data_IF_250291179696
#
_entry.id   IF_250291179696
#
_cell.length_a   1.000
_cell.length_b   1.000
_cell.length_c   1.000
_cell.angle_alpha   90.00
_cell.angle_beta   90.00
_cell.angle_gamma   90.00
#
_symmetry.space_group_name_H-M   'P 1'
#
loop_
_entity.id
_entity.type
_entity.pdbx_description
1 polymer ?
#
# COMPACT_ATOMS: atom_id res chain seq x y z
N UNK A 1 22.94 -39.90 -29.94
CA UNK A 1 22.31 -39.98 -28.79
C UNK A 1 21.98 -38.56 -28.25
N UNK A 2 20.99 -38.20 -28.74
CA UNK A 2 21.23 -36.77 -28.05
C UNK A 2 19.96 -36.52 -27.01
N UNK A 3 20.71 -36.09 -25.63
CA UNK A 3 20.03 -36.07 -24.87
C UNK A 3 18.88 -34.33 -24.61
N UNK A 4 17.99 -34.35 -25.13
CA UNK A 4 17.30 -33.15 -24.87
C UNK A 4 17.24 -32.39 -23.31
N UNK A 5 17.59 -31.48 -23.26
CA UNK A 5 17.23 -31.04 -22.22
C UNK A 5 16.34 -30.64 -21.84
N UNK A 6 15.11 -31.21 -20.48
CA UNK A 6 14.02 -31.03 -20.55
C UNK A 6 13.77 -29.48 -19.64
N UNK A 7 13.49 -28.20 -20.70
CA UNK A 7 13.69 -27.10 -20.15
C UNK A 7 12.27 -26.95 -19.18
N UNK A 8 12.60 -26.56 -17.58
CA UNK A 8 11.87 -26.28 -16.66
C UNK A 8 10.85 -25.50 -17.13
N UNK A 9 9.84 -26.00 -17.02
CA UNK A 9 8.52 -24.38 -17.42
C UNK A 9 9.05 -23.65 -16.15
N UNK A 10 9.25 -22.68 -16.20
CA UNK A 10 8.42 -21.26 -14.93
C UNK A 10 7.39 -21.26 -14.55
N UNK A 11 7.02 -21.77 -13.73
CA UNK A 11 5.47 -22.18 -13.32
C UNK A 11 4.78 -20.80 -12.77
N UNK A 12 5.22 -19.66 -12.25
CA UNK A 12 5.08 -18.45 -12.24
C UNK A 12 4.39 -17.80 -13.71
N UNK A 13 3.64 -17.34 -14.17
CA UNK A 13 2.63 -16.68 -14.85
C UNK A 13 3.04 -15.52 -15.34
N UNK A 14 4.16 -15.01 -14.56
CA UNK A 14 5.30 -13.50 -14.80
C UNK A 14 5.34 -13.79 -16.01
N UNK A 15 5.02 -12.74 -17.43
CA UNK A 15 6.59 -12.09 -18.57
C UNK A 15 7.53 -12.49 -18.57
N UNK A 16 8.25 -13.54 -19.49
CA UNK A 16 9.67 -13.73 -19.65
C UNK A 16 10.34 -12.44 -19.60
N UNK A 17 11.00 -11.89 -18.86
CA UNK A 17 11.80 -10.21 -18.97
C UNK A 17 11.44 -9.18 -18.07
N UNK A 18 10.66 -10.02 -16.84
CA UNK A 18 10.37 -9.14 -15.15
C UNK A 18 11.44 -9.56 -14.62
N UNK A 19 11.83 -8.26 -14.28
CA UNK A 19 13.13 -7.63 -13.82
C UNK A 19 13.20 -8.28 -12.42
N UNK A 20 14.02 -8.87 -11.22
CA UNK A 20 13.69 -9.20 -9.99
C UNK A 20 13.47 -7.95 -9.23
N UNK A 21 12.54 -7.91 -7.98
CA UNK A 21 11.89 -7.52 -7.26
C UNK A 21 10.66 -6.80 -8.25
N UNK A 22 9.71 -7.73 -8.12
CA UNK A 22 8.40 -7.41 -8.57
C UNK A 22 7.99 -7.49 -6.75
N UNK A 23 7.36 -5.86 -6.55
CA UNK A 23 5.95 -6.25 -5.54
C UNK A 23 4.71 -6.34 -5.83
N UNK A 24 3.79 -6.84 -5.06
CA UNK A 24 2.46 -7.27 -5.41
C UNK A 24 1.21 -6.75 -4.27
N UNK A 25 0.27 -6.11 -4.81
CA UNK A 25 0.04 -5.90 -4.01
C UNK A 25 -1.78 -6.74 -4.07
N UNK A 26 -1.79 -7.39 -2.88
CA UNK A 26 -3.44 -8.79 -3.08
C UNK A 26 -4.83 -7.92 -2.59
N UNK A 27 -5.89 -8.19 -3.08
CA UNK A 27 -6.93 -7.65 -2.52
C UNK A 27 -7.74 -8.87 -2.28
N UNK A 28 -7.71 -9.13 -0.74
CA UNK A 28 -8.72 -10.57 -0.40
C UNK A 28 -10.13 -10.45 -0.61
N UNK A 29 -10.96 -11.53 0.07
CA UNK A 29 -12.42 -11.65 -0.22
C UNK A 29 -13.25 -10.95 0.77
N UNK A 30 -12.43 -9.98 1.45
CA UNK A 30 -13.30 -9.36 2.68
C UNK A 30 -12.80 -8.04 2.15
N UNK A 31 -12.24 -7.89 0.88
CA UNK A 31 -12.05 -6.35 0.29
C UNK A 31 -10.40 -5.64 0.87
N UNK A 32 -9.67 -6.39 1.74
CA UNK A 32 -8.87 -5.83 2.31
C UNK A 32 -7.53 -5.68 1.59
N UNK A 33 -6.59 -4.68 1.73
CA UNK A 33 -5.28 -4.98 1.06
C UNK A 33 -3.97 -4.78 2.06
N UNK A 34 -3.46 -6.10 1.16
CA UNK A 34 -1.65 -6.22 1.72
C UNK A 34 -0.72 -6.32 0.53
N UNK A 35 0.28 -6.01 1.27
CA UNK A 35 1.57 -5.60 0.13
C UNK A 35 2.69 -6.10 0.04
N UNK A 36 2.86 -6.91 -0.82
CA UNK A 36 4.03 -8.41 -0.62
C UNK A 36 5.19 -7.72 -1.80
N UNK A 37 6.58 -7.91 -1.11
CA UNK A 37 7.63 -7.87 -1.82
C UNK A 37 8.28 -8.62 -3.38
N UNK A 38 7.99 -9.82 -2.98
CA UNK A 38 7.84 -10.71 -4.04
C UNK A 38 6.74 -11.45 -4.37
N UNK A 39 6.72 -12.45 -5.39
CA UNK A 39 5.64 -13.14 -5.24
C UNK A 39 5.78 -14.73 -4.15
N UNK A 40 7.34 -14.65 -3.97
CA UNK A 40 7.32 -15.83 -2.76
C UNK A 40 6.34 -15.23 -1.57
N UNK A 41 6.37 -14.20 -1.02
CA UNK A 41 5.79 -13.11 -0.05
C UNK A 41 4.02 -13.49 0.06
N UNK A 42 4.24 -13.21 -1.43
CA UNK A 42 2.36 -12.93 -1.74
C UNK A 42 2.09 -14.54 -1.32
N UNK A 43 2.36 -15.49 -2.13
CA UNK A 43 2.06 -17.06 -2.33
C UNK A 43 2.31 -17.50 -0.95
N UNK A 44 2.75 -17.64 0.00
CA UNK A 44 3.01 -17.53 1.37
C UNK A 44 2.44 -17.00 2.71
N UNK A 45 1.27 -15.62 2.03
CA UNK A 45 0.52 -15.43 2.73
C UNK A 45 -0.74 -15.67 1.92
N UNK A 46 -1.14 -16.55 1.37
CA UNK A 46 -2.42 -17.14 1.35
C UNK A 46 -2.57 -18.76 0.87
N UNK A 47 -3.46 -19.33 1.54
CA UNK A 47 -3.92 -20.70 1.92
C UNK A 47 -4.61 -21.60 0.54
N UNK A 48 -5.09 -20.69 -0.08
CA UNK A 48 -6.34 -20.98 -1.00
C UNK A 48 -6.39 -20.25 -2.48
N UNK A 49 -7.04 -20.63 -3.67
CA UNK A 49 -6.95 -19.59 -4.49
C UNK A 49 -8.27 -19.15 -4.37
N UNK A 50 -9.34 -18.77 -4.00
CA UNK A 50 -10.60 -17.43 -3.55
C UNK A 50 -9.88 -16.78 -2.41
N UNK A 51 -9.00 -17.03 -1.45
CA UNK A 51 -8.63 -15.93 -0.99
C UNK A 51 -8.04 -14.85 -1.36
N UNK A 52 -7.19 -14.47 -2.29
CA UNK A 52 -7.17 -13.45 -2.94
C UNK A 52 -8.09 -13.22 -4.29
N UNK A 53 -8.88 -12.00 -4.25
CA UNK A 53 -10.01 -11.67 -4.99
C UNK A 53 -9.47 -11.05 -6.32
N UNK A 54 -8.13 -10.77 -5.96
CA UNK A 54 -7.61 -9.55 -7.15
C UNK A 54 -5.93 -9.71 -6.59
N UNK A 55 -4.95 -9.94 -7.55
CA UNK A 55 -3.41 -9.55 -7.28
C UNK A 55 -3.21 -8.92 -8.58
N UNK A 56 -2.54 -7.44 -7.70
CA UNK A 56 -1.91 -6.53 -8.57
C UNK A 56 -0.46 -6.23 -8.51
N UNK A 57 0.11 -5.82 -9.78
CA UNK A 57 1.69 -5.58 -9.96
C UNK A 57 1.69 -3.68 -10.32
N UNK A 58 2.99 -3.35 -9.92
CA UNK A 58 3.29 -1.98 -10.54
C UNK A 58 2.78 -1.56 -11.66
N UNK A 59 2.79 -2.53 -12.64
CA UNK A 59 2.90 -2.22 -14.01
C UNK A 59 0.53 -1.85 -14.07
N UNK A 60 -0.06 -1.98 -12.94
CA UNK A 60 -1.43 -1.77 -12.79
C UNK A 60 -2.12 -3.31 -13.65
N UNK A 61 -0.96 -4.03 -13.79
CA UNK A 61 -1.48 -5.71 -14.28
C UNK A 61 -2.25 -6.46 -13.55
N UNK A 62 -3.87 -7.18 -13.22
CA UNK A 62 -4.49 -7.82 -12.69
C UNK A 62 -3.62 -9.24 -12.84
N UNK A 63 -3.90 -10.45 -11.62
CA UNK A 63 -3.48 -11.78 -11.72
C UNK A 63 -4.83 -12.30 -11.29
N UNK A 64 -4.53 -13.67 -10.65
CA UNK A 64 -5.47 -14.27 -10.18
C UNK A 64 -4.40 -15.33 -9.39
N UNK A 65 -4.63 -15.67 -8.13
CA UNK A 65 -3.98 -17.19 -7.46
C UNK A 65 -4.68 -18.53 -8.32
N UNK A 66 -3.75 -19.11 -8.50
CA UNK A 66 -4.27 -20.60 -9.40
C UNK A 66 -3.20 -22.01 -8.63
N UNK A 67 -3.88 -23.05 -8.85
CA UNK A 67 -3.38 -24.18 -8.60
C UNK A 67 -2.22 -24.73 -9.56
N UNK A 68 -1.15 -24.84 -9.52
CA UNK A 68 -0.62 -25.71 -10.43
C UNK A 68 -0.83 -27.40 -11.11
N UNK A 69 0.16 -28.01 -11.86
CA UNK A 69 -0.03 -29.50 -12.13
C UNK A 69 0.15 -30.05 -11.19
N UNK A 70 0.75 -29.57 -9.86
CA UNK A 70 0.99 -30.39 -8.64
C UNK A 70 -0.02 -30.18 -7.56
N UNK A 71 -1.01 -29.18 -7.38
CA UNK A 71 -2.14 -28.51 -6.72
C UNK A 71 -1.11 -28.07 -5.89
N UNK A 72 0.09 -27.27 -6.13
CA UNK A 72 0.73 -26.05 -5.36
C UNK A 72 0.36 -24.57 -5.80
N UNK A 73 0.17 -23.46 -4.71
CA UNK A 73 -0.56 -22.47 -4.96
C UNK A 73 0.72 -21.62 -5.81
N UNK A 74 0.37 -20.63 -7.17
CA UNK A 74 1.28 -20.46 -7.82
C UNK A 74 0.43 -18.85 -8.21
N UNK A 75 1.32 -17.69 -8.71
CA UNK A 75 0.95 -16.73 -9.50
C UNK A 75 0.32 -16.85 -10.78
N UNK A 76 -0.99 -17.20 -10.82
CA UNK A 76 -1.55 -17.23 -12.21
C UNK A 76 -1.10 -16.45 -13.88
N UNK A 77 -1.46 -16.21 -14.75
CA UNK A 77 -0.92 -15.60 -15.79
C UNK A 77 -1.52 -14.30 -15.78
N UNK A 78 -1.11 -13.40 -16.37
CA UNK A 78 -1.89 -11.79 -16.40
C UNK A 78 -3.20 -11.81 -16.90
N UNK A 79 -4.61 -11.23 -16.65
CA UNK A 79 -5.57 -11.14 -16.77
C UNK A 79 -5.86 -9.74 -17.80
N UNK A 80 -4.84 -9.19 -17.62
CA UNK A 80 -5.34 -7.90 -18.03
C UNK A 80 -5.51 -6.41 -17.38
N UNK A 81 -5.20 -5.24 -17.63
CA UNK A 81 -4.80 -4.31 -16.55
C UNK A 81 -6.24 -4.19 -15.28
N UNK A 82 -6.24 -4.20 -14.31
CA UNK A 82 -7.66 -3.58 -12.89
C UNK A 82 -8.03 -2.94 -13.78
N UNK A 83 -9.58 -3.15 -13.58
CA UNK A 83 -10.41 -2.07 -13.41
C UNK A 83 -9.89 -1.08 -12.75
N UNK A 84 -9.99 0.51 -12.68
CA UNK A 84 -9.60 1.65 -12.63
C UNK A 84 -10.38 2.08 -11.59
N UNK A 85 -12.54 1.83 -11.81
CA UNK A 85 -13.21 2.40 -10.95
C UNK A 85 -13.51 1.27 -9.64
N UNK A 86 -13.52 0.35 -10.00
CA UNK A 86 -13.44 -0.71 -9.25
C UNK A 86 -12.07 -0.98 -7.94
N UNK A 87 -11.33 -0.81 -8.39
CA UNK A 87 -9.73 -0.36 -7.70
C UNK A 87 -10.16 0.94 -6.46
N UNK A 88 -10.39 1.66 -7.69
CA UNK A 88 -10.62 3.07 -6.49
C UNK A 88 -12.13 2.95 -5.42
N UNK A 89 -12.82 2.09 -6.02
CA UNK A 89 -13.79 2.15 -4.99
C UNK A 89 -13.29 0.99 -3.71
N UNK A 90 -12.57 -0.04 -3.87
CA UNK A 90 -12.24 -0.86 -3.15
C UNK A 90 -10.94 -0.18 -2.32
N UNK A 91 -10.48 0.33 -2.78
CA UNK A 91 -9.32 1.10 -1.99
C UNK A 91 -10.10 2.18 -0.69
N UNK A 92 -11.10 2.71 -1.23
CA UNK A 92 -12.04 3.37 -0.28
C UNK A 92 -12.48 2.85 0.62
N UNK A 93 -13.31 1.40 0.12
CA UNK A 93 -13.50 0.96 1.43
C UNK A 93 -13.51 0.51 1.99
N UNK A 94 -11.97 -0.30 1.92
CA UNK A 94 -10.78 -0.74 2.80
C UNK A 94 -10.20 0.13 3.78
N UNK A 95 -10.10 1.69 2.99
CA UNK A 95 -9.36 2.44 4.16
C UNK A 95 -10.66 3.63 5.18
N UNK A 96 -12.09 3.30 5.00
CA UNK A 96 -13.38 3.12 5.75
C UNK A 96 -13.43 2.46 6.56
N UNK A 97 -13.47 1.17 6.17
CA UNK A 97 -13.69 -0.16 6.73
C UNK A 97 -12.69 -0.15 8.16
N UNK A 98 -11.57 0.20 7.50
CA UNK A 98 -10.07 -0.28 8.83
C UNK A 98 -9.14 1.06 8.38
N UNK A 99 -9.85 2.06 9.19
CA UNK A 99 -8.67 3.20 9.55
C UNK A 99 -7.72 3.44 10.28
N UNK A 100 -7.49 2.15 10.93
CA UNK A 100 -6.45 1.99 11.52
C UNK A 100 -5.04 1.55 11.40
N UNK A 101 -5.81 0.89 10.12
CA UNK A 101 -4.62 -0.03 9.44
C UNK A 101 -4.25 1.06 7.58
N UNK A 102 -5.06 1.47 7.39
CA UNK A 102 -5.01 2.69 6.38
C UNK A 102 -5.24 4.00 6.70
N UNK A 103 -4.08 4.24 7.14
CA UNK A 103 -4.26 5.78 7.58
C UNK A 103 -3.89 7.01 7.22
N UNK A 104 -3.01 6.23 6.12
CA UNK A 104 -2.83 7.47 5.26
C UNK A 104 -3.90 8.10 4.36
N UNK A 105 -4.15 9.15 4.02
CA UNK A 105 -5.34 9.91 3.08
C UNK A 105 -4.54 10.45 2.30
N UNK A 106 -4.42 10.01 1.20
CA UNK A 106 -3.56 10.84 -0.19
C UNK A 106 -5.08 11.03 -1.00
N UNK A 107 -4.77 12.47 -1.55
CA UNK A 107 -5.65 12.98 -2.90
C UNK A 107 -6.18 11.62 -4.23
N UNK A 108 -7.06 12.18 -4.43
CA UNK A 108 -7.61 11.17 -5.64
C UNK A 108 -7.02 11.16 -6.78
N UNK A 109 -6.22 10.16 -7.10
CA UNK A 109 -5.41 10.32 -8.61
C UNK A 109 -6.75 10.69 -9.48
N UNK A 110 -6.01 10.95 -10.57
CA UNK A 110 -6.92 11.01 -11.90
C UNK A 110 -6.81 9.71 -12.61
N UNK A 111 -5.77 9.29 -12.68
CA UNK A 111 -5.21 8.46 -13.67
C UNK A 111 -5.15 7.04 -12.61
N UNK A 112 -5.32 5.64 -13.56
CA UNK A 112 -4.95 4.46 -13.38
C UNK A 112 -3.65 4.15 -12.73
N UNK A 113 -2.46 4.63 -13.37
CA UNK A 113 -1.34 4.79 -13.06
C UNK A 113 -0.95 5.24 -11.77
N UNK A 114 -1.24 6.83 -11.59
CA UNK A 114 -1.12 7.56 -9.85
C UNK A 114 -1.92 6.66 -9.37
N UNK A 115 -2.95 5.91 -9.29
CA UNK A 115 -3.86 4.88 -8.29
C UNK A 115 -3.24 3.92 -8.19
N UNK A 116 -2.36 3.08 -9.24
CA UNK A 116 -1.73 2.22 -8.69
C UNK A 116 -0.56 2.26 -7.62
N UNK A 117 0.27 3.41 -8.54
CA UNK A 117 1.74 4.20 -7.88
C UNK A 117 1.56 4.55 -6.59
N UNK A 118 0.58 5.37 -6.43
CA UNK A 118 0.11 5.84 -4.72
C UNK A 118 -0.16 4.47 -3.62
N UNK A 119 -1.44 3.42 -4.40
CA UNK A 119 -1.31 2.25 -3.80
C UNK A 119 -0.25 1.48 -2.80
N UNK A 120 0.75 1.44 -3.84
CA UNK A 120 1.87 0.57 -3.51
C UNK A 120 3.02 1.33 -2.44
N UNK A 121 3.01 2.94 -2.97
CA UNK A 121 3.57 3.57 -1.92
C UNK A 121 2.92 3.70 -0.58
N UNK A 122 1.73 4.00 -0.73
CA UNK A 122 0.74 4.08 0.57
C UNK A 122 0.66 2.68 1.39
N UNK A 123 0.61 1.85 0.82
CA UNK A 123 0.77 0.28 1.74
C UNK A 123 2.71 -0.22 1.91
N UNK A 124 3.15 0.80 1.45
CA UNK A 124 4.49 0.49 1.62
C UNK A 124 5.16 1.03 3.22
N UNK A 125 4.33 2.37 3.05
CA UNK A 125 4.57 3.69 4.33
C UNK A 125 3.71 2.95 5.78
N UNK A 126 2.85 2.37 4.90
CA UNK A 126 1.81 1.70 6.29
C UNK A 126 2.51 0.57 7.08
N UNK A 127 3.06 -0.42 6.35
CA UNK A 127 3.99 -1.38 7.00
C UNK A 127 5.27 -1.28 7.60
N UNK A 128 5.50 0.09 7.71
CA UNK A 128 6.97 0.48 8.51
C UNK A 128 7.66 -0.13 7.31
N UNK A 129 7.61 0.04 5.50
CA UNK A 129 9.34 -0.43 5.20
C UNK A 129 9.63 0.96 4.60
N UNK A 130 11.09 1.24 4.67
CA UNK A 130 11.71 2.11 4.36
C UNK A 130 11.77 2.10 2.78
N UNK A 131 11.62 3.41 2.31
CA UNK A 131 12.58 4.09 0.85
C UNK A 131 14.22 4.59 1.11
N UNK A 132 15.17 3.58 0.95
CA UNK A 132 16.41 3.65 0.88
C UNK A 132 16.95 4.67 1.15
N UNK A 133 16.37 5.84 1.33
CA UNK A 133 17.16 7.62 1.44
C UNK A 133 16.55 8.46 1.95
N UNK A 134 15.03 8.60 2.48
CA UNK A 134 14.23 9.25 2.92
C UNK A 134 13.95 9.19 4.16
N UNK A 135 13.91 9.59 4.92
CA UNK A 135 13.61 9.70 6.59
C UNK A 135 12.49 10.46 6.06
N UNK A 136 10.63 10.01 7.21
CA UNK A 136 9.69 10.63 6.94
C UNK A 136 10.22 12.35 7.82
N UNK A 137 9.03 13.25 7.81
CA UNK A 137 9.95 14.61 8.36
C UNK A 137 8.43 15.17 9.01
N UNK A 138 8.91 15.39 10.29
CA UNK A 138 7.92 15.72 11.23
C UNK A 138 8.02 17.51 11.53
N UNK A 139 7.26 18.28 11.19
CA UNK A 139 7.26 20.04 11.10
C UNK A 139 6.35 20.25 12.61
N UNK A 140 7.01 20.88 13.24
CA UNK A 140 5.63 21.24 14.82
C UNK A 140 6.55 22.50 15.17
N UNK A 141 5.49 23.49 14.37
CA UNK A 141 5.55 25.04 14.80
C UNK A 141 6.52 25.61 14.80
N UNK A 142 7.66 25.32 13.32
CA UNK A 142 9.20 25.11 12.94
C UNK A 142 10.17 24.30 13.47
N UNK A 143 9.48 23.13 14.31
CA UNK A 143 10.40 22.43 15.34
C UNK A 143 10.48 21.32 14.02
N UNK A 144 11.15 20.86 13.26
CA UNK A 144 11.63 19.68 12.27
C UNK A 144 12.54 18.88 12.85
N UNK A 145 11.68 17.45 12.75
CA UNK A 145 12.49 16.24 13.11
C UNK A 145 12.12 15.28 12.45
N UNK A 146 12.86 14.32 12.31
CA UNK A 146 13.32 12.93 11.24
C UNK A 146 13.11 11.38 12.12
N UNK A 147 11.71 11.39 11.95
CA UNK A 147 11.17 9.80 12.68
C UNK A 147 11.87 9.01 11.60
N UNK A 148 11.74 7.86 11.85
CA UNK A 148 11.92 6.51 10.86
C UNK A 148 10.51 5.65 10.42
N UNK A 149 9.44 6.01 11.01
CA UNK A 149 8.48 5.33 11.02
C UNK A 149 7.07 6.07 11.53
N UNK A 150 5.61 5.79 10.43
CA UNK A 150 4.43 6.34 11.21
C UNK A 150 4.30 5.88 12.72
N UNK A 151 4.75 4.92 13.54
CA UNK A 151 4.78 4.44 14.99
C UNK A 151 5.41 5.72 15.66
N UNK A 152 6.56 6.05 14.82
CA UNK A 152 7.19 7.00 15.77
C UNK A 152 6.49 8.15 15.85
N UNK A 153 6.27 8.95 14.32
CA UNK A 153 5.28 9.57 14.53
C UNK A 153 4.03 9.95 15.48
N UNK A 154 3.83 8.61 15.79
CA UNK A 154 2.43 8.70 16.52
C UNK A 154 2.63 8.90 18.04
N UNK A 155 3.59 8.04 18.19
CA UNK A 155 4.35 8.51 19.71
C UNK A 155 5.05 9.99 19.77
N UNK A 156 5.43 10.81 19.65
CA UNK A 156 5.55 12.03 19.25
C UNK A 156 4.44 12.56 18.99
N UNK A 157 3.17 12.59 18.60
CA UNK A 157 1.81 13.58 18.29
C UNK A 157 1.14 12.63 19.17
N UNK A 158 1.15 11.66 20.00
CA UNK A 158 0.11 11.15 20.88
C UNK A 158 -0.16 11.97 22.42
N UNK A 159 0.97 13.08 22.60
CA UNK A 159 0.57 13.76 23.99
C UNK A 159 0.51 15.53 22.89
N UNK A 160 0.42 15.61 21.64
CA UNK A 160 0.81 16.85 21.07
C UNK A 160 -1.11 17.12 21.03
N UNK A 161 -1.67 18.76 21.86
CA UNK A 161 -3.09 19.59 21.60
C UNK A 161 -2.40 20.71 21.16
N UNK A 162 -3.18 21.38 20.15
CA UNK A 162 -3.69 20.92 18.85
C UNK A 162 -2.78 20.22 17.63
N UNK A 163 -2.99 19.80 16.69
CA UNK A 163 -2.43 18.89 15.39
C UNK A 163 -2.64 19.85 14.48
N UNK A 164 -3.30 21.16 14.35
CA UNK A 164 -3.57 21.57 13.13
C UNK A 164 -2.59 22.40 12.39
N UNK A 165 -1.36 22.59 13.39
CA UNK A 165 0.22 23.44 12.74
C UNK A 165 1.16 22.10 12.62
N UNK A 166 0.68 20.82 12.58
CA UNK A 166 1.30 19.63 12.29
C UNK A 166 1.96 19.78 10.77
N UNK A 167 2.83 19.36 10.23
CA UNK A 167 2.90 18.84 8.97
C UNK A 167 3.86 17.55 8.80
N UNK A 168 3.27 16.84 8.35
CA UNK A 168 4.32 15.60 8.18
C UNK A 168 4.55 14.93 6.62
N UNK A 169 5.92 14.86 6.22
CA UNK A 169 6.12 15.04 5.07
C UNK A 169 6.80 13.09 5.25
N UNK A 170 5.84 12.20 3.66
CA UNK A 170 6.47 11.25 3.27
C UNK A 170 7.88 11.37 2.73
N UNK A 171 8.80 9.92 2.65
CA UNK A 171 9.90 9.80 1.69
C UNK A 171 9.10 10.40 0.50
N UNK A 172 8.41 9.95 -0.31
CA UNK A 172 8.11 10.14 -1.40
C UNK A 172 7.43 11.55 -2.05
N UNK A 173 7.34 12.28 -0.55
CA UNK A 173 7.15 14.24 -0.55
C UNK A 173 6.08 14.65 -0.12
N UNK A 174 4.86 13.58 -0.53
CA UNK A 174 3.83 14.09 -0.15
C UNK A 174 3.16 14.81 1.69
N UNK A 175 2.47 15.50 1.79
CA UNK A 175 2.45 16.16 3.10
C UNK A 175 1.17 16.15 3.62
N UNK A 176 0.97 15.79 4.66
CA UNK A 176 0.03 15.52 5.50
C UNK A 176 -0.24 16.56 7.00
N UNK A 177 -1.68 16.64 6.74
CA UNK A 177 -1.84 17.18 8.19
C UNK A 177 -2.92 15.87 9.32
N UNK A 178 -2.35 15.83 10.48
CA UNK A 178 -2.37 14.53 11.28
C UNK A 178 -4.14 15.39 12.00
N UNK A 179 -4.66 14.21 11.72
CA UNK A 179 -6.27 14.73 12.45
C UNK A 179 -6.92 13.79 13.50
N UNK A 180 -7.07 13.55 14.49
CA UNK A 180 -7.10 12.67 15.54
C UNK A 180 -8.74 12.03 14.86
N UNK A 181 -8.92 10.70 14.91
CA UNK A 181 -9.78 9.95 14.47
C UNK A 181 -10.39 9.28 15.46
N UNK A 182 -11.86 9.71 15.43
CA UNK A 182 -12.74 8.89 16.80
C UNK A 182 -13.33 7.71 16.56
N UNK A 183 -12.46 6.27 16.65
CA UNK A 183 -13.20 5.59 16.22
C UNK A 183 -14.42 5.06 16.95
N UNK A 184 -15.26 5.99 18.52
CA UNK A 184 -16.47 5.97 18.76
C UNK A 184 -16.50 7.18 19.68
N UNK A 185 -17.86 7.57 19.76
CA UNK A 185 -18.70 9.25 20.15
C UNK A 185 -18.65 8.41 21.71
N UNK A 186 -17.88 7.60 22.19
CA UNK A 186 -17.64 7.95 23.71
C UNK A 186 -16.38 8.13 24.55
N UNK A 187 -15.16 7.51 23.61
CA UNK A 187 -13.71 7.80 23.32
C UNK A 187 -13.17 9.07 23.89
N UNK A 188 -12.57 9.29 24.60
CA UNK A 188 -11.76 10.59 24.59
C UNK A 188 -11.64 11.58 23.66
N UNK A 189 -11.25 12.58 23.13
CA UNK A 189 -11.23 13.35 22.16
C UNK A 189 -9.64 13.07 21.73
N UNK A 190 -9.06 12.49 23.02
CA UNK A 190 -7.64 12.31 22.45
C UNK A 190 -7.35 10.51 22.52
N UNK A 191 -8.01 10.12 22.52
CA UNK A 191 -8.32 8.40 22.09
C UNK A 191 -8.61 8.20 20.70
N UNK A 192 -8.19 7.44 20.17
CA UNK A 192 -8.83 7.08 18.58
C UNK A 192 -6.95 7.46 18.02
N UNK A 193 -7.10 6.55 16.85
CA UNK A 193 -5.44 6.70 15.88
C UNK A 193 -5.59 7.91 15.21
N UNK A 194 -4.64 7.99 14.69
CA UNK A 194 -4.28 9.65 14.06
C UNK A 194 -4.41 9.14 12.95
N UNK A 195 -5.23 9.75 11.62
CA UNK A 195 -4.97 9.70 10.47
C UNK A 195 -4.36 11.08 9.75
N UNK A 196 -3.30 10.76 8.48
CA UNK A 196 -2.76 11.81 8.23
C UNK A 196 -3.35 11.88 6.57
N UNK A 197 -4.21 13.05 6.87
CA UNK A 197 -4.84 13.98 5.61
C UNK A 197 -3.92 14.45 4.72
N UNK A 198 -3.89 14.21 3.60
CA UNK A 198 -2.98 14.69 2.43
C UNK A 198 -3.35 16.34 2.40
N UNK A 199 -2.39 17.33 2.37
CA UNK A 199 -2.80 18.57 1.97
C UNK A 199 -2.19 18.62 1.03
N UNK A 200 -3.23 19.32 -0.36
CA UNK A 200 -2.53 19.75 -1.67
C UNK A 200 -1.39 20.86 -1.02
N UNK A 201 -0.17 20.53 -2.40
CA UNK A 201 0.73 21.59 -2.44
C UNK A 201 0.36 22.92 -2.54
N UNK A 202 0.39 23.98 -2.12
CA UNK A 202 0.15 25.09 -2.40
C UNK A 202 0.77 25.45 -3.64
N UNK A 203 -0.62 25.64 -4.62
CA UNK A 203 -0.59 26.24 -6.22
C UNK A 203 0.75 27.38 -6.41
N UNK A 204 2.20 27.21 -6.68
CA UNK A 204 2.86 28.22 -7.03
C UNK A 204 2.29 28.59 -7.90
N UNK A 205 1.19 29.48 -7.87
CA UNK A 205 0.99 30.42 -9.23
C UNK A 205 2.43 30.93 -9.72
N UNK A 206 3.07 30.75 -10.90
CA UNK A 206 4.26 31.13 -11.23
C UNK A 206 3.79 32.25 -12.46
#
# INVERSE_FOLDING_TARGET
MNTTSRRIRKASGLPAGAGGARDFVAVDDIGDFSYHRSEEDLIAAFEYVGEAACVIDRSGGSYRLVLDANRHLVLGQVLGPVEFRWLRHAWLGAQNAHPDEHRLRRFYPVTSDEVVSDLFETLALERGREPAESAWSVDIEGFASRPSSLKEIDRMLARQKPLEHVRVKDPFGHIYRPARHRSHWYLPASAGAILYVEVPAPVTTH
#
